data_IF_291480563401
#
_entry.id   IF_291480563401
#
_cell.length_a   1.000
_cell.length_b   1.000
_cell.length_c   1.000
_cell.angle_alpha   90.00
_cell.angle_beta   90.00
_cell.angle_gamma   90.00
#
_symmetry.space_group_name_H-M   'P 1'
#
loop_
_entity.id
_entity.type
_entity.pdbx_description
1 polymer ?
#
# COMPACT_ATOMS: atom_id res chain seq x y z
N UNK A 1 20.02 12.76 10.59
CA UNK A 1 19.72 11.31 9.99
C UNK A 1 19.81 11.82 8.51
N UNK A 2 18.93 12.51 8.25
CA UNK A 2 18.87 13.01 7.16
C UNK A 2 20.80 13.22 6.13
N UNK A 3 21.69 13.88 6.79
CA UNK A 3 22.79 14.69 6.61
C UNK A 3 23.44 13.13 6.54
N UNK A 4 23.57 12.38 7.09
CA UNK A 4 24.16 10.85 7.39
C UNK A 4 23.73 9.95 6.01
N UNK A 5 22.72 10.54 5.76
CA UNK A 5 21.80 9.34 4.20
C UNK A 5 22.98 9.88 3.40
N UNK A 6 22.69 11.32 3.37
CA UNK A 6 23.22 12.52 2.38
C UNK A 6 24.71 11.88 1.85
N UNK A 7 25.41 12.13 2.90
CA UNK A 7 26.98 11.54 3.22
C UNK A 7 27.22 10.41 2.60
N UNK A 8 26.69 9.33 3.49
CA UNK A 8 26.07 7.53 2.59
C UNK A 8 26.13 7.38 1.19
N UNK A 9 25.67 8.64 0.39
CA UNK A 9 25.78 8.09 -1.01
C UNK A 9 26.67 8.70 -1.44
N UNK A 10 27.61 9.43 -0.95
CA UNK A 10 28.83 10.17 -1.77
C UNK A 10 29.85 9.47 -2.19
N UNK A 11 29.80 8.51 -1.68
CA UNK A 11 30.71 6.94 -2.09
C UNK A 11 30.40 5.37 -1.72
N UNK A 12 30.25 4.80 -2.73
CA UNK A 12 29.45 3.41 -3.11
C UNK A 12 30.31 2.46 -3.15
N UNK A 13 31.78 2.96 -3.04
CA UNK A 13 33.32 1.93 -3.21
C UNK A 13 33.01 1.09 -1.94
N UNK A 14 33.13 -0.29 -2.16
CA UNK A 14 33.47 -0.94 -1.27
C UNK A 14 34.75 -0.49 -0.29
N UNK A 15 34.68 -0.24 0.83
CA UNK A 15 35.95 0.36 1.90
C UNK A 15 36.14 2.01 1.58
N UNK A 16 34.95 2.90 1.08
CA UNK A 16 34.99 3.84 0.32
C UNK A 16 34.37 4.82 1.53
N UNK A 17 34.77 6.06 1.75
CA UNK A 17 34.52 6.98 3.39
C UNK A 17 33.91 7.99 2.30
N UNK A 18 32.84 8.04 2.60
CA UNK A 18 31.82 9.25 2.42
C UNK A 18 32.03 10.41 2.76
N UNK A 19 32.10 11.31 2.06
CA UNK A 19 32.30 13.30 2.98
C UNK A 19 31.30 14.22 2.39
N UNK A 20 31.11 15.32 3.00
CA UNK A 20 30.45 16.01 2.80
C UNK A 20 30.42 17.15 3.67
N UNK A 21 30.41 18.35 2.86
CA UNK A 21 30.36 19.68 3.35
C UNK A 21 28.84 20.46 3.86
N UNK A 22 28.96 20.91 5.24
CA UNK A 22 27.76 21.72 5.73
C UNK A 22 28.06 22.87 5.23
N UNK A 23 27.04 23.46 4.62
CA UNK A 23 27.07 25.12 4.00
C UNK A 23 25.70 25.72 4.77
N UNK A 24 26.34 26.65 6.13
CA UNK A 24 25.21 27.51 6.55
C UNK A 24 25.13 29.04 5.73
N UNK A 25 23.53 29.59 5.65
CA UNK A 25 24.16 30.52 4.97
C UNK A 25 23.88 32.02 6.38
N UNK A 26 23.23 31.87 7.18
CA UNK A 26 22.64 32.47 8.04
C UNK A 26 23.72 31.80 10.05
N UNK A 27 24.06 32.50 11.01
CA UNK A 27 24.66 32.52 11.45
C UNK A 27 24.07 31.56 12.47
N UNK A 28 22.96 31.46 12.45
CA UNK A 28 21.93 30.35 13.58
C UNK A 28 22.28 28.93 12.35
N UNK A 29 21.89 28.83 11.05
CA UNK A 29 22.03 27.64 10.30
C UNK A 29 23.48 26.59 10.60
N UNK A 30 24.83 27.75 10.89
CA UNK A 30 26.02 27.69 11.23
C UNK A 30 26.29 26.79 12.46
N UNK A 31 25.38 27.54 13.65
CA UNK A 31 25.70 26.71 14.73
C UNK A 31 25.06 25.43 14.49
N UNK A 32 23.34 25.35 13.52
CA UNK A 32 22.70 24.08 14.11
C UNK A 32 23.76 23.41 12.72
N UNK A 33 24.52 23.89 11.99
CA UNK A 33 25.31 22.66 11.16
C UNK A 33 26.47 21.84 12.05
N UNK A 34 27.29 22.89 12.71
CA UNK A 34 27.95 22.64 13.65
C UNK A 34 27.40 21.64 14.67
N UNK A 35 26.53 21.29 15.58
CA UNK A 35 26.03 20.83 16.50
C UNK A 35 25.32 19.39 15.57
N UNK A 36 24.67 19.61 14.59
CA UNK A 36 24.74 18.22 13.67
C UNK A 36 25.84 17.38 13.54
N UNK A 37 26.71 18.06 12.69
CA UNK A 37 28.17 17.42 12.38
C UNK A 37 28.68 17.44 13.67
N UNK A 38 28.83 17.64 15.00
CA UNK A 38 29.47 16.74 16.03
C UNK A 38 28.67 15.60 16.14
N UNK A 39 27.53 15.57 16.46
CA UNK A 39 26.73 14.53 16.57
C UNK A 39 26.91 13.64 15.57
N UNK A 40 26.94 13.37 14.68
CA UNK A 40 27.12 12.52 12.99
C UNK A 40 28.59 12.25 13.48
N UNK A 41 29.26 12.81 14.13
CA UNK A 41 30.78 12.42 14.19
C UNK A 41 30.99 11.32 15.63
N UNK A 42 30.10 11.50 16.32
CA UNK A 42 29.80 11.15 17.27
C UNK A 42 29.15 9.74 17.31
N UNK A 43 28.26 9.65 16.42
CA UNK A 43 27.80 8.46 16.51
C UNK A 43 26.40 8.70 16.81
N UNK A 44 25.95 9.65 17.24
CA UNK A 44 24.92 10.53 18.11
C UNK A 44 23.37 10.37 17.15
N UNK A 45 23.15 9.65 16.97
CA UNK A 45 22.01 9.11 15.67
C UNK A 45 20.48 9.42 16.30
N UNK A 46 19.75 10.00 15.94
CA UNK A 46 17.82 9.60 16.40
C UNK A 46 17.85 8.14 16.27
N UNK A 47 17.50 7.76 17.32
CA UNK A 47 16.95 6.90 17.43
C UNK A 47 15.53 5.96 16.23
N UNK A 48 15.74 4.74 15.49
CA UNK A 48 15.51 4.21 14.53
C UNK A 48 14.01 4.11 15.49
N UNK A 49 12.61 4.86 15.54
CA UNK A 49 11.07 4.28 15.78
C UNK A 49 10.59 3.24 15.06
N UNK A 50 10.84 1.96 15.24
CA UNK A 50 10.17 0.57 14.92
C UNK A 50 8.47 0.79 15.07
N UNK A 51 7.76 1.28 14.19
CA UNK A 51 6.14 1.35 14.08
C UNK A 51 5.58 0.34 14.13
N UNK A 52 4.77 -0.61 15.16
CA UNK A 52 4.23 -1.93 15.05
C UNK A 52 2.95 -1.33 13.94
N UNK A 53 2.25 -2.23 13.65
CA UNK A 53 1.53 -2.02 12.83
C UNK A 53 0.69 -0.43 12.27
N UNK A 54 1.54 -0.58 11.05
CA UNK A 54 1.51 1.06 10.19
C UNK A 54 0.31 0.72 9.64
N UNK A 55 -0.58 1.56 9.75
CA UNK A 55 -1.90 1.55 9.22
C UNK A 55 -2.37 2.28 7.54
N UNK A 56 -1.30 2.86 7.59
CA UNK A 56 -1.31 3.56 5.76
C UNK A 56 -0.55 2.28 5.57
N UNK A 57 0.34 1.47 6.04
CA UNK A 57 1.14 0.56 5.01
C UNK A 57 -0.10 -0.20 4.82
N UNK A 58 -0.53 -0.82 5.91
CA UNK A 58 -1.77 -1.78 5.84
C UNK A 58 -2.60 -1.08 4.73
N UNK A 59 -3.45 -0.46 4.85
CA UNK A 59 -4.05 -0.17 4.09
C UNK A 59 -3.89 -0.01 2.50
N UNK A 60 -2.64 0.37 2.10
CA UNK A 60 -1.92 0.51 0.41
C UNK A 60 -1.75 -0.82 0.50
N UNK A 61 -1.31 -1.78 1.09
CA UNK A 61 -1.08 -3.06 0.50
C UNK A 61 -2.22 -3.91 0.47
N UNK A 62 -3.54 -3.64 1.06
CA UNK A 62 -4.82 -4.07 0.72
C UNK A 62 -5.17 -3.36 -0.53
N UNK A 63 -5.27 -2.21 -0.49
CA UNK A 63 -5.35 -1.82 -2.05
C UNK A 63 -4.54 -2.19 -3.10
N UNK A 64 -3.14 -2.43 -3.03
CA UNK A 64 -2.63 -3.15 -3.80
C UNK A 64 -2.96 -4.65 -4.64
N UNK A 65 -3.34 -5.31 -3.51
CA UNK A 65 -3.53 -6.70 -3.61
C UNK A 65 -4.91 -6.77 -4.34
N UNK A 66 -5.90 -6.27 -4.10
CA UNK A 66 -6.57 -6.33 -4.72
C UNK A 66 -6.51 -5.35 -5.92
N UNK A 67 -6.10 -4.68 -6.04
CA UNK A 67 -5.75 -4.15 -7.67
C UNK A 67 -4.84 -4.92 -8.37
N UNK A 68 -3.94 -5.70 -8.24
CA UNK A 68 -3.59 -7.24 -8.75
C UNK A 68 -4.26 -8.13 -9.49
N UNK A 69 -5.33 -8.46 -8.16
CA UNK A 69 -5.81 -9.75 -8.40
C UNK A 69 -7.53 -10.21 -8.49
N UNK A 70 -8.60 -8.17 -8.62
CA UNK A 70 -9.48 -8.03 -8.71
C UNK A 70 -10.30 -8.35 -7.68
N UNK A 71 -10.06 -9.34 -6.96
CA UNK A 71 -11.21 -9.58 -5.41
C UNK A 71 -10.38 -10.99 -4.82
N UNK A 72 -10.32 -10.36 -3.33
CA UNK A 72 -9.86 -11.57 -2.63
C UNK A 72 -10.08 -11.69 -1.70
N UNK A 73 -10.68 -12.80 -0.93
CA UNK A 73 -11.01 -13.48 0.38
C UNK A 73 -10.37 -12.32 1.45
N UNK A 74 -11.16 -11.86 2.84
CA UNK A 74 -10.73 -11.41 3.34
C UNK A 74 -9.33 -12.13 4.40
N UNK A 75 -9.82 -13.43 4.54
CA UNK A 75 -9.11 -14.20 5.20
C UNK A 75 -7.33 -14.32 4.83
N UNK A 76 -7.49 -14.47 3.62
CA UNK A 76 -6.10 -14.72 2.22
C UNK A 76 -5.86 -13.03 2.80
N UNK A 77 -6.03 -11.91 2.60
CA UNK A 77 -5.39 -10.57 3.07
C UNK A 77 -5.08 -10.88 4.25
N UNK A 78 -5.84 -11.26 5.50
CA UNK A 78 -5.33 -10.98 6.55
C UNK A 78 -4.40 -11.51 7.07
N UNK A 79 -3.95 -12.90 6.35
CA UNK A 79 -3.07 -14.16 6.44
C UNK A 79 -1.71 -13.42 5.89
N UNK A 80 -2.00 -12.55 4.54
CA UNK A 80 -0.47 -11.83 3.94
C UNK A 80 -0.40 -10.92 4.42
N UNK A 81 -0.70 -10.14 5.56
CA UNK A 81 -0.51 -8.92 6.04
C UNK A 81 -0.01 -9.61 7.88
N UNK A 82 -0.44 -10.46 8.13
CA UNK A 82 0.35 -11.25 9.22
C UNK A 82 1.32 -11.97 9.45
N UNK A 83 1.60 -12.40 8.16
CA UNK A 83 3.15 -12.75 7.62
C UNK A 83 4.38 -11.67 7.39
N UNK A 84 4.03 -10.42 7.76
CA UNK A 84 5.05 -9.62 7.66
C UNK A 84 5.47 -9.33 9.49
N UNK A 85 6.60 -9.37 9.80
CA UNK A 85 7.09 -9.14 11.13
C UNK A 85 6.09 -8.09 11.90
N UNK A 86 5.98 -6.65 11.10
CA UNK A 86 5.55 -5.63 11.60
C UNK A 86 4.10 -5.66 12.05
N UNK A 87 3.23 -6.68 11.40
CA UNK A 87 2.13 -6.54 11.25
C UNK A 87 2.00 -8.13 12.63
N UNK A 88 2.52 -8.32 13.12
CA UNK A 88 2.42 -9.53 14.60
C UNK A 88 1.24 -9.08 15.38
N UNK A 89 0.56 -10.30 15.63
CA UNK A 89 -0.41 -10.49 16.07
C UNK A 89 -1.99 -9.61 15.25
N UNK A 90 -1.44 -9.44 14.11
CA UNK A 90 -2.65 -8.63 13.06
C UNK A 90 -3.85 -9.97 12.81
N UNK A 91 -5.16 -9.24 12.71
CA UNK A 91 -6.20 -10.51 12.73
C UNK A 91 -7.44 -9.77 11.81
N UNK A 92 -8.26 -10.47 11.59
CA UNK A 92 -9.41 -10.45 10.64
C UNK A 92 -10.01 -9.24 10.38
N UNK A 93 -10.56 -8.73 11.90
CA UNK A 93 -11.29 -7.62 12.21
C UNK A 93 -10.40 -6.40 12.12
N UNK A 94 -8.96 -6.30 12.14
CA UNK A 94 -7.94 -5.22 11.88
C UNK A 94 -8.31 -5.14 10.23
N UNK A 95 -8.22 -6.16 9.68
CA UNK A 95 -8.41 -6.19 8.11
C UNK A 95 -9.92 -5.77 7.53
N UNK A 96 -10.92 -6.10 8.22
CA UNK A 96 -12.02 -5.49 8.01
C UNK A 96 -12.50 -4.06 8.26
N UNK A 97 -12.27 -3.71 9.63
CA UNK A 97 -11.80 -2.48 10.12
C UNK A 97 -10.62 -0.95 8.79
N UNK A 98 -9.92 -1.40 8.34
CA UNK A 98 -9.68 -0.86 7.28
C UNK A 98 -10.29 -1.09 6.02
N UNK A 99 -10.48 -2.09 5.83
CA UNK A 99 -11.31 -2.18 4.25
C UNK A 99 -12.77 -1.53 4.52
N UNK A 100 -13.65 -1.30 5.66
CA UNK A 100 -14.36 -0.51 5.94
C UNK A 100 -14.22 1.06 6.02
N UNK A 101 -12.63 1.92 6.13
CA UNK A 101 -12.80 2.94 6.04
C UNK A 101 -12.32 3.44 4.32
N UNK A 102 -11.37 2.28 3.66
CA UNK A 102 -11.71 2.12 2.25
C UNK A 102 -12.72 2.31 1.34
N UNK A 103 -13.32 1.53 2.12
CA UNK A 103 -14.66 0.99 0.89
C UNK A 103 -15.67 2.14 1.50
N UNK A 104 -15.58 3.08 2.64
CA UNK A 104 -15.96 4.21 2.39
C UNK A 104 -15.65 5.27 1.77
N UNK A 105 -14.31 5.69 1.37
CA UNK A 105 -13.69 6.29 0.29
C UNK A 105 -14.28 5.81 -0.76
N UNK A 106 -14.61 5.10 -1.47
CA UNK A 106 -14.64 4.41 -2.63
C UNK A 106 -13.35 4.01 -3.32
N UNK A 107 -12.33 3.57 -2.53
CA UNK A 107 -11.59 3.09 -2.95
C UNK A 107 -11.42 1.55 -3.74
N UNK A 108 -12.04 0.78 -2.45
CA UNK A 108 -12.93 -0.70 -2.88
C UNK A 108 -14.49 -0.93 -2.40
N UNK A 109 -14.50 -2.28 -2.52
CA UNK A 109 -15.64 -2.75 -2.00
C UNK A 109 -15.60 -3.70 -0.85
N UNK A 110 -16.51 -3.96 0.26
CA UNK A 110 -16.03 -4.89 1.08
C UNK A 110 -17.35 -5.35 0.61
N UNK A 111 -17.50 -7.11 0.04
CA UNK A 111 -18.79 -7.52 -0.17
C UNK A 111 -18.72 -9.31 0.51
N UNK A 112 -19.82 -8.84 1.70
CA UNK A 112 -20.28 -9.88 2.67
C UNK A 112 -20.67 -11.32 1.62
N UNK A 113 -21.15 -11.15 0.59
CA UNK A 113 -21.68 -12.35 0.04
C UNK A 113 -20.66 -12.98 -0.83
N UNK A 114 -20.00 -14.18 -1.12
CA UNK A 114 -18.93 -14.35 -1.97
C UNK A 114 -19.73 -14.15 -3.36
N UNK A 115 -21.05 -14.53 -3.83
CA UNK A 115 -22.08 -14.38 -4.86
C UNK A 115 -22.02 -12.85 -5.50
N UNK A 116 -21.75 -12.32 -4.78
CA UNK A 116 -21.16 -10.34 -5.17
C UNK A 116 -20.41 -10.35 -5.99
N UNK A 117 -19.44 -11.30 -5.92
CA UNK A 117 -17.95 -11.14 -6.46
C UNK A 117 -18.14 -12.08 -7.83
N UNK A 118 -18.18 -11.64 -8.93
CA UNK A 118 -18.03 -12.42 -10.12
C UNK A 118 -17.17 -13.74 -10.43
N UNK A 119 -17.19 -14.78 -9.85
CA UNK A 119 -16.89 -15.92 -10.43
C UNK A 119 -15.43 -16.32 -11.52
N UNK A 120 -15.56 -15.42 -12.50
CA UNK A 120 -14.64 -14.95 -13.48
C UNK A 120 -13.72 -13.96 -12.63
N UNK A 121 -13.70 -13.63 -11.70
CA UNK A 121 -12.59 -12.66 -11.02
C UNK A 121 -12.11 -13.23 -9.91
N UNK A 122 -12.43 -14.25 -9.79
CA UNK A 122 -11.54 -15.47 -8.28
C UNK A 122 -10.29 -15.22 -8.83
N UNK A 123 -9.14 -15.50 -7.34
CA UNK A 123 -7.69 -15.37 -7.85
C UNK A 123 -8.16 -16.89 -8.04
N UNK A 124 -6.86 -17.45 -8.62
CA UNK A 124 -6.53 -18.65 -9.52
C UNK A 124 -7.05 -19.26 -8.15
N UNK A 125 -6.39 -19.29 -7.07
CA UNK A 125 -6.47 -20.69 -6.40
C UNK A 125 -7.72 -21.13 -5.84
N UNK A 126 -8.54 -19.81 -5.48
CA UNK A 126 -9.95 -19.95 -5.28
C UNK A 126 -10.63 -20.83 -6.17
N UNK A 127 -10.57 -20.46 -7.36
CA UNK A 127 -10.81 -21.62 -8.21
C UNK A 127 -10.76 -23.05 -8.46
N UNK A 128 -9.33 -23.21 -8.50
CA UNK A 128 -8.54 -24.40 -8.25
C UNK A 128 -8.59 -25.21 -7.19
N UNK A 129 -9.39 -24.46 -6.24
CA UNK A 129 -9.98 -25.38 -5.06
C UNK A 129 -11.24 -25.78 -5.52
N UNK A 130 -11.96 -24.66 -6.15
CA UNK A 130 -13.57 -24.92 -6.19
C UNK A 130 -13.48 -25.99 -7.47
N UNK A 131 -12.51 -26.43 -8.26
CA UNK A 131 -12.33 -27.67 -9.29
C UNK A 131 -11.97 -29.20 -8.19
N UNK A 132 -11.43 -29.25 -7.77
CA UNK A 132 -10.74 -29.90 -6.72
C UNK A 132 -12.39 -30.51 -5.66
N UNK A 133 -13.36 -29.59 -5.28
CA UNK A 133 -13.83 -30.00 -4.38
C UNK A 133 -15.37 -30.00 -5.56
N UNK A 134 -15.89 -29.56 -6.84
CA UNK A 134 -16.68 -29.73 -7.38
C UNK A 134 -16.84 -31.63 -7.65
N UNK A 135 -17.92 -31.50 -8.06
CA UNK A 135 -18.60 -33.31 -8.63
C UNK A 135 -18.59 -32.84 -10.18
N UNK A 136 -18.27 -31.83 -10.84
CA UNK A 136 -19.49 -30.79 -12.08
C UNK A 136 -17.89 -30.84 -12.73
N UNK A 137 -18.08 -30.84 -13.93
CA UNK A 137 -17.10 -30.40 -14.81
C UNK A 137 -17.15 -29.02 -15.08
N UNK A 138 -15.99 -27.80 -14.34
CA UNK A 138 -16.67 -26.39 -14.43
C UNK A 138 -15.35 -26.06 -15.60
N UNK A 139 -16.15 -24.76 -16.60
CA UNK A 139 -15.57 -24.23 -16.95
C UNK A 139 -14.50 -23.41 -16.94
N UNK A 140 -13.62 -23.44 -17.87
CA UNK A 140 -12.27 -22.74 -17.38
C UNK A 140 -11.91 -21.32 -17.36
N UNK A 141 -11.83 -20.97 -16.34
CA UNK A 141 -11.70 -19.55 -16.04
C UNK A 141 -11.08 -18.61 -17.34
N UNK A 142 -11.50 -17.87 -17.60
CA UNK A 142 -11.49 -16.87 -17.98
C UNK A 142 -10.06 -15.84 -18.30
N UNK A 143 -9.23 -15.79 -19.07
CA UNK A 143 -7.99 -14.71 -18.84
C UNK A 143 -8.56 -13.01 -19.83
N UNK A 144 -8.63 -12.16 -18.22
CA UNK A 144 -9.04 -10.98 -18.83
C UNK A 144 -8.37 -10.40 -18.55
N UNK A 145 -8.45 -9.18 -19.64
CA UNK A 145 -7.50 -7.68 -19.06
C UNK A 145 -8.55 -7.37 -17.64
N UNK A 146 -7.41 -5.90 -17.48
CA UNK A 146 -7.96 -5.32 -16.19
C UNK A 146 -9.97 -4.93 -15.95
N UNK A 147 -9.93 -4.35 -17.26
CA UNK A 147 -11.38 -3.95 -17.56
C UNK A 147 -11.96 -4.90 -18.70
N UNK A 148 -12.00 -5.87 -18.98
CA UNK A 148 -12.82 -6.26 -19.75
C UNK A 148 -13.89 -7.71 -18.98
N UNK A 149 -14.74 -7.95 -19.85
CA UNK A 149 -15.89 -8.38 -19.22
C UNK A 149 -16.08 -9.62 -20.11
N UNK A 150 -16.00 -10.82 -19.52
CA UNK A 150 -16.56 -12.20 -20.50
C UNK A 150 -18.05 -12.13 -21.19
N UNK A 151 -17.60 -13.13 -22.01
CA UNK A 151 -19.33 -12.96 -23.04
C UNK A 151 -20.59 -13.31 -22.06
N UNK A 152 -21.40 -12.80 -22.05
CA UNK A 152 -22.92 -12.63 -21.55
C UNK A 152 -23.16 -14.43 -20.95
N UNK A 153 -22.77 -15.45 -21.91
CA UNK A 153 -23.34 -17.08 -21.29
C UNK A 153 -21.73 -16.71 -20.17
N UNK A 154 -20.59 -16.83 -20.31
CA UNK A 154 -19.49 -16.91 -19.00
C UNK A 154 -20.10 -16.02 -18.11
N UNK A 155 -20.72 -14.68 -17.96
CA UNK A 155 -20.92 -13.84 -16.95
C UNK A 155 -22.12 -14.56 -16.29
N UNK A 156 -23.12 -14.95 -16.95
CA UNK A 156 -24.07 -15.45 -16.14
C UNK A 156 -24.10 -16.73 -15.69
N UNK A 157 -23.15 -17.35 -15.62
CA UNK A 157 -22.75 -18.54 -14.79
C UNK A 157 -22.59 -17.87 -13.27
N UNK A 158 -23.54 -18.62 -12.66
CA UNK A 158 -22.60 -18.81 -11.07
C UNK A 158 -22.19 -19.66 -10.24
N UNK A 159 -21.06 -19.45 -8.93
CA UNK A 159 -20.74 -20.83 -8.70
C UNK A 159 -20.80 -20.20 -7.19
N UNK A 160 -20.82 -21.10 -6.36
CA UNK A 160 -20.34 -20.96 -4.47
C UNK A 160 -19.25 -20.78 -4.31
N UNK A 161 -18.29 -19.99 -3.83
CA UNK A 161 -17.18 -19.87 -3.53
C UNK A 161 -16.95 -21.27 -2.02
N UNK A 162 -15.77 -21.80 -2.49
CA UNK A 162 -15.16 -23.04 -1.32
C UNK A 162 -15.42 -22.41 -0.09
N UNK A 163 -15.85 -23.81 0.76
CA UNK A 163 -16.61 -23.22 2.22
C UNK A 163 -14.72 -22.54 3.19
N UNK A 164 -14.13 -22.90 3.02
CA UNK A 164 -13.26 -22.04 3.20
C UNK A 164 -13.01 -20.15 3.03
N UNK A 165 -13.83 -19.84 2.02
CA UNK A 165 -13.76 -18.39 1.33
C UNK A 165 -15.51 -18.40 1.16
N UNK A 166 -16.37 -18.49 2.28
CA UNK A 166 -17.25 -18.27 2.46
C UNK A 166 -17.71 -17.00 3.33
N UNK A 167 -16.82 -16.05 3.37
CA UNK A 167 -16.95 -15.39 4.37
C UNK A 167 -16.19 -14.15 4.13
N UNK A 168 -17.17 -13.17 3.15
CA UNK A 168 -16.44 -11.94 3.49
C UNK A 168 -15.32 -11.53 1.97
N UNK A 169 -15.60 -10.51 1.03
CA UNK A 169 -14.66 -10.34 0.30
C UNK A 169 -14.13 -8.85 0.28
N UNK A 170 -12.70 -8.50 -0.39
CA UNK A 170 -12.92 -7.49 -0.47
C UNK A 170 -12.40 -7.27 -2.27
N UNK A 171 -12.79 -6.27 -2.93
CA UNK A 171 -13.03 -6.30 -4.40
C UNK A 171 -12.69 -5.01 -5.00
N UNK A 172 -12.30 -4.90 -6.17
CA UNK A 172 -12.13 -3.44 -6.99
C UNK A 172 -13.44 -2.29 -6.73
N UNK A 173 -13.32 -1.36 -6.64
CA UNK A 173 -14.27 -0.34 -7.48
C UNK A 173 -13.47 0.34 -8.40
N UNK A 174 -14.29 1.28 -8.80
CA UNK A 174 -14.06 2.23 -10.08
C UNK A 174 -13.04 2.90 -9.84
N UNK A 175 -12.20 3.38 -8.43
CA UNK A 175 -11.43 4.41 -8.55
C UNK A 175 -10.05 3.74 -7.87
N UNK A 176 -10.16 2.34 -7.55
CA UNK A 176 -9.21 1.63 -6.96
C UNK A 176 -8.36 1.78 -7.98
N UNK A 177 -7.93 1.76 -9.22
CA UNK A 177 -7.04 2.16 -10.19
C UNK A 177 -6.45 3.47 -9.79
N UNK A 178 -7.08 4.50 -10.01
CA UNK A 178 -6.89 5.57 -9.51
C UNK A 178 -6.02 6.07 -8.27
N UNK A 179 -6.50 5.27 -7.47
CA UNK A 179 -5.91 5.53 -6.46
C UNK A 179 -4.56 4.81 -5.55
N UNK A 180 -4.25 3.79 -6.83
CA UNK A 180 -2.99 2.85 -6.87
C UNK A 180 -1.87 4.35 -7.60
N UNK A 181 -2.20 4.77 -8.66
CA UNK A 181 -2.03 5.79 -9.38
C UNK A 181 -1.27 6.58 -8.82
N UNK A 182 -2.15 7.07 -7.86
CA UNK A 182 -1.78 8.38 -7.27
C UNK A 182 -1.38 8.31 -5.65
N UNK A 183 -0.54 6.73 -5.20
CA UNK A 183 -0.48 6.77 -3.95
C UNK A 183 0.65 5.20 -4.03
N UNK A 184 1.06 5.38 -5.94
CA UNK A 184 2.24 4.34 -5.51
C UNK A 184 3.68 4.49 -4.84
N UNK A 185 3.87 5.46 -3.92
CA UNK A 185 4.99 5.67 -3.12
C UNK A 185 4.18 6.44 -1.57
N UNK A 186 4.54 5.55 -0.08
CA UNK A 186 3.83 5.63 0.85
C UNK A 186 4.47 6.95 1.56
N UNK A 187 5.70 7.42 0.59
CA UNK A 187 6.39 8.80 0.75
C UNK A 187 4.65 10.37 1.19
N UNK A 188 4.46 10.33 1.86
CA UNK A 188 3.24 11.81 1.75
C UNK A 188 3.83 12.61 0.58
N UNK A 189 2.99 13.12 0.25
CA UNK A 189 3.71 14.27 -0.67
C UNK A 189 3.65 15.64 0.31
N UNK A 190 4.87 15.99 0.13
CA UNK A 190 5.04 17.10 0.69
C UNK A 190 3.56 17.93 0.52
N UNK A 191 3.32 18.41 1.10
CA UNK A 191 2.22 19.78 1.62
C UNK A 191 2.91 20.79 0.38
N UNK A 192 2.66 21.27 -0.56
CA UNK A 192 2.60 22.43 -1.03
C UNK A 192 1.91 23.83 -0.39
N UNK A 193 2.93 24.70 -0.03
CA UNK A 193 2.33 25.73 0.66
C UNK A 193 2.15 26.64 -0.17
N UNK A 194 1.85 27.56 -0.85
CA UNK A 194 1.57 28.93 -1.62
C UNK A 194 1.93 30.10 -0.76
N UNK A 195 3.27 30.42 -0.96
CA UNK A 195 4.40 31.42 0.09
C UNK A 195 3.66 32.38 -0.76
N UNK A 196 3.09 33.52 -0.18
CA UNK A 196 2.29 35.00 0.08
C UNK A 196 3.26 35.72 0.58
N UNK A 197 3.79 36.96 -0.04
CA UNK A 197 4.47 38.37 0.38
C UNK A 197 2.72 38.47 1.46
N UNK A 198 3.22 38.86 2.71
CA UNK A 198 2.28 39.54 3.12
C UNK A 198 1.82 40.81 3.22
N UNK A 199 2.44 42.06 2.58
CA UNK A 199 1.93 43.06 1.97
C UNK A 199 1.09 43.04 0.99
N UNK A 200 2.32 42.70 -0.21
CA UNK A 200 1.75 43.00 -1.41
C UNK A 200 0.52 41.64 -1.89
N UNK A 201 0.70 40.41 -0.72
CA UNK A 201 -0.18 39.59 -1.54
C UNK A 201 0.28 38.63 -2.63
N UNK A 202 1.47 38.90 -3.52
CA UNK A 202 1.72 38.33 -4.35
C UNK A 202 2.73 36.88 -4.06
N UNK A 203 1.69 36.14 -5.05
CA UNK A 203 2.73 34.59 -4.78
C UNK A 203 4.25 34.21 -5.20
N UNK A 204 4.80 34.08 -4.04
CA UNK A 204 6.60 34.24 -3.96
C UNK A 204 7.22 32.96 -4.08
N UNK A 205 6.31 31.47 -4.99
CA UNK A 205 6.61 30.39 -5.22
C UNK A 205 5.53 29.66 -4.69
N UNK A 206 5.54 28.10 -5.14
CA UNK A 206 4.53 26.78 -4.23
C UNK A 206 5.93 26.36 -3.55
#
# INVERSE_FOLDING_TARGET
DRILHRVGRADHRLGGIGSGNLLGWESDDLIEAAVIARKAVAGEIEPVVWREKPLSVAANQIVMMVHSHGALPIDTITEAIAGAGQFEGWRREDTIAIGNVLADGWVIRCEENPKDVPWYRWPHDVWQELIKTSKKELPEQPKLAYNETPSDKIASLTFDAPAKYAKGWISRSGRTRQWVTNHLSMIPDKQSYRVRDAVTRKSLGN
#
